data_IF_196017991404
#
_entry.id   IF_196017991404
#
_cell.length_a   1.000
_cell.length_b   1.000
_cell.length_c   1.000
_cell.angle_alpha   90.00
_cell.angle_beta   90.00
_cell.angle_gamma   90.00
#
_symmetry.space_group_name_H-M   'P 1'
#
loop_
_entity.id
_entity.type
_entity.pdbx_description
1 polymer ?
#
# COMPACT_ATOMS: atom_id res chain seq x y z
N UNK A 1 -26.16 17.74 -16.52
CA UNK A 1 -25.77 16.32 -16.01
C UNK A 1 -24.90 16.19 -14.88
N UNK A 2 -24.86 16.32 -13.35
CA UNK A 2 -24.22 17.10 -12.19
C UNK A 2 -23.60 15.96 -11.56
N UNK A 3 -23.43 15.13 -12.48
CA UNK A 3 -22.05 14.19 -11.69
C UNK A 3 -20.82 14.69 -11.94
N UNK A 4 -19.47 14.70 -11.03
CA UNK A 4 -18.50 14.81 -10.63
C UNK A 4 -17.68 14.81 -11.69
N UNK A 5 -17.69 13.32 -11.99
CA UNK A 5 -16.72 12.37 -12.64
C UNK A 5 -16.96 13.09 -14.54
N UNK A 6 -17.64 13.90 -14.75
CA UNK A 6 -18.23 13.74 -16.35
C UNK A 6 -18.32 15.74 -16.54
N UNK A 7 -17.66 16.18 -15.06
CA UNK A 7 -17.32 17.70 -15.39
C UNK A 7 -16.10 18.18 -16.36
N UNK A 8 -16.19 17.94 -17.12
CA UNK A 8 -14.55 18.22 -18.12
C UNK A 8 -14.80 20.10 -18.47
N UNK A 9 -13.63 20.63 -17.66
CA UNK A 9 -13.28 21.96 -18.27
C UNK A 9 -12.75 22.20 -19.42
N UNK A 10 -13.14 23.44 -20.62
CA UNK A 10 -12.35 23.40 -21.61
C UNK A 10 -10.73 23.77 -21.11
N UNK A 11 -10.54 24.46 -19.80
CA UNK A 11 -8.80 24.49 -19.66
C UNK A 11 -8.20 22.83 -18.92
N UNK A 12 -9.19 21.98 -18.81
CA UNK A 12 -8.62 20.75 -18.46
C UNK A 12 -7.68 20.76 -18.98
N UNK A 13 -6.46 20.13 -18.70
CA UNK A 13 -5.48 19.00 -19.34
C UNK A 13 -5.79 17.64 -19.90
N UNK A 14 -5.74 17.64 -21.03
CA UNK A 14 -5.15 16.02 -21.41
C UNK A 14 -4.83 14.99 -20.60
N UNK A 15 -4.58 14.88 -19.34
CA UNK A 15 -3.81 13.91 -18.66
C UNK A 15 -5.30 13.58 -18.20
N UNK A 16 -6.26 14.63 -17.35
CA UNK A 16 -7.63 14.61 -16.83
C UNK A 16 -8.61 14.63 -18.07
N UNK A 17 -8.71 14.42 -19.26
CA UNK A 17 -9.27 14.11 -20.25
C UNK A 17 -9.13 12.80 -20.52
N UNK A 18 -8.08 11.94 -20.37
CA UNK A 18 -7.80 10.75 -20.76
C UNK A 18 -8.18 9.98 -19.80
N UNK A 19 -7.90 10.67 -18.26
CA UNK A 19 -8.21 9.61 -17.22
C UNK A 19 -9.72 9.99 -17.12
N UNK A 20 -10.67 10.69 -17.01
CA UNK A 20 -12.28 10.34 -17.55
C UNK A 20 -12.81 9.42 -18.43
N UNK A 21 -11.81 9.72 -20.03
CA UNK A 21 -12.41 8.59 -20.63
C UNK A 21 -12.13 6.99 -20.49
N UNK A 22 -10.97 7.08 -19.61
CA UNK A 22 -10.78 5.60 -19.46
C UNK A 22 -11.73 5.13 -18.31
N UNK A 23 -12.39 6.00 -16.95
CA UNK A 23 -13.08 5.68 -16.32
C UNK A 23 -14.60 5.59 -16.38
N UNK A 24 -14.59 6.22 -17.78
CA UNK A 24 -15.82 6.14 -18.09
C UNK A 24 -16.17 4.81 -18.93
N UNK A 25 -15.30 4.55 -19.85
CA UNK A 25 -15.20 3.38 -20.74
C UNK A 25 -15.23 1.83 -19.67
N UNK A 26 -14.17 1.66 -18.50
CA UNK A 26 -14.39 0.99 -17.21
C UNK A 26 -15.90 0.54 -16.86
N UNK A 27 -16.29 1.92 -16.31
CA UNK A 27 -17.73 1.81 -15.48
C UNK A 27 -18.78 1.03 -16.57
N UNK A 28 -19.14 1.54 -17.78
CA UNK A 28 -19.48 1.48 -19.16
C UNK A 28 -19.43 -0.13 -19.36
N UNK A 29 -18.11 -0.83 -19.06
CA UNK A 29 -18.22 -2.40 -19.55
C UNK A 29 -17.96 -2.75 -18.35
N UNK A 30 -18.15 -2.73 -16.76
CA UNK A 30 -17.77 -3.32 -15.94
C UNK A 30 -20.08 -3.06 -15.71
N UNK A 31 -20.62 -2.13 -15.93
CA UNK A 31 -22.27 -2.67 -16.42
C UNK A 31 -22.76 -3.46 -17.25
N UNK A 32 -21.82 -3.36 -18.23
CA UNK A 32 -22.22 -4.29 -19.28
C UNK A 32 -22.48 -5.89 -18.86
N UNK A 33 -21.53 -6.23 -17.78
CA UNK A 33 -21.37 -7.51 -17.51
C UNK A 33 -21.87 -7.88 -16.61
N UNK A 34 -22.18 -9.50 -16.30
CA UNK A 34 -22.74 -9.64 -14.98
C UNK A 34 -21.62 -9.35 -13.57
N UNK A 35 -22.31 -8.96 -12.25
CA UNK A 35 -21.68 -8.79 -11.14
C UNK A 35 -20.59 -10.01 -10.68
N UNK A 36 -20.52 -11.09 -11.18
CA UNK A 36 -19.69 -11.81 -10.95
C UNK A 36 -18.81 -12.19 -11.80
N UNK A 37 -19.14 -11.33 -13.11
CA UNK A 37 -17.34 -12.20 -14.18
C UNK A 37 -16.26 -11.33 -13.73
N UNK A 38 -16.38 -9.93 -12.69
CA UNK A 38 -14.68 -10.17 -12.58
C UNK A 38 -15.13 -9.09 -10.85
N UNK A 39 -13.93 -9.22 -10.03
CA UNK A 39 -14.20 -8.41 -8.80
C UNK A 39 -14.59 -7.06 -8.87
N UNK A 40 -14.28 -6.30 -10.23
CA UNK A 40 -14.65 -5.21 -10.20
C UNK A 40 -15.96 -4.66 -10.72
N UNK A 41 -16.31 -5.46 -11.59
CA UNK A 41 -18.12 -5.76 -11.65
C UNK A 41 -18.58 -6.12 -10.63
N UNK A 42 -18.64 -6.50 -9.60
CA UNK A 42 -18.89 -6.66 -8.20
C UNK A 42 -18.45 -5.39 -7.48
N UNK A 43 -17.54 -4.93 -7.30
CA UNK A 43 -17.44 -4.06 -6.80
C UNK A 43 -18.36 -2.54 -6.75
N UNK A 44 -18.62 -2.74 -8.56
CA UNK A 44 -19.42 -1.68 -9.29
C UNK A 44 -20.70 -1.51 -9.05
N UNK A 45 -21.18 -2.80 -8.79
CA UNK A 45 -22.85 -3.47 -8.93
C UNK A 45 -23.51 -3.32 -7.30
N UNK A 46 -22.23 -4.37 -6.50
CA UNK A 46 -22.90 -4.59 -5.17
C UNK A 46 -22.00 -4.41 -4.21
N UNK A 47 -21.62 -3.21 -4.08
CA UNK A 47 -20.28 -2.56 -2.96
C UNK A 47 -21.23 -2.58 -1.83
N UNK A 48 -21.87 -2.85 -1.67
CA UNK A 48 -21.78 -2.86 0.04
C UNK A 48 -22.06 -4.36 0.16
N UNK A 49 -22.48 -5.43 -0.53
CA UNK A 49 -21.76 -7.06 -0.26
C UNK A 49 -20.32 -7.02 -0.39
N UNK A 50 -19.83 -6.42 -1.00
CA UNK A 50 -18.33 -6.50 -0.80
C UNK A 50 -17.51 -5.69 0.38
N UNK A 51 -18.43 -5.01 0.77
CA UNK A 51 -17.77 -4.35 2.28
C UNK A 51 -16.54 -5.35 3.30
N UNK A 52 -17.44 -6.43 3.51
CA UNK A 52 -16.74 -7.68 3.90
C UNK A 52 -15.69 -8.66 3.44
N UNK A 53 -15.36 -7.89 1.35
CA UNK A 53 -14.62 -9.08 1.21
C UNK A 53 -12.89 -8.10 0.29
N UNK A 54 -11.89 -8.79 0.33
CA UNK A 54 -10.61 -8.18 0.05
C UNK A 54 -10.66 -7.48 -0.66
N UNK A 55 -10.12 -5.96 -0.96
CA UNK A 55 -10.25 -5.52 -2.65
C UNK A 55 -8.46 -6.15 -3.40
N UNK A 56 -8.68 -6.38 -4.35
CA UNK A 56 -7.77 -7.32 -5.35
C UNK A 56 -6.48 -5.89 -5.25
N UNK A 57 -5.15 -6.50 -5.03
CA UNK A 57 -4.35 -5.75 -5.04
C UNK A 57 -4.06 -4.46 -4.10
N UNK A 58 -4.66 -5.07 -2.85
CA UNK A 58 -4.01 -4.45 -1.58
C UNK A 58 -2.70 -4.26 -1.18
N UNK A 59 -1.88 -3.17 -0.74
CA UNK A 59 -0.44 -2.97 -0.21
C UNK A 59 -0.67 -3.95 0.93
N UNK A 60 -1.26 -4.27 1.63
CA UNK A 60 -1.70 -5.14 2.37
C UNK A 60 -0.89 -6.87 1.85
N UNK A 61 -1.34 -6.90 0.95
CA UNK A 61 -1.35 -8.34 0.24
C UNK A 61 0.31 -8.61 0.35
N UNK A 62 0.49 -7.10 -0.91
CA UNK A 62 2.42 -7.40 -1.34
C UNK A 62 3.04 -7.26 0.09
N UNK A 63 2.82 -6.67 0.78
CA UNK A 63 3.79 -6.45 2.47
C UNK A 63 3.73 -7.79 2.88
N UNK A 64 2.76 -8.63 3.28
CA UNK A 64 2.52 -9.53 3.98
C UNK A 64 3.00 -10.70 2.95
N UNK A 65 3.19 -10.89 2.01
CA UNK A 65 3.57 -11.92 0.99
C UNK A 65 5.08 -11.96 1.51
N UNK A 66 6.04 -10.68 1.12
CA UNK A 66 7.31 -10.40 1.31
C UNK A 66 7.74 -10.48 2.54
N UNK A 67 7.01 -10.06 3.63
CA UNK A 67 7.36 -10.61 5.17
C UNK A 67 7.47 -12.06 5.47
N UNK A 68 6.49 -12.68 5.01
CA UNK A 68 6.26 -14.55 5.19
C UNK A 68 7.81 -14.90 4.18
N UNK A 69 7.55 -14.34 3.25
CA UNK A 69 8.88 -14.91 2.13
C UNK A 69 10.07 -14.97 3.06
N UNK A 70 10.42 -13.60 3.71
CA UNK A 70 11.40 -13.41 4.49
C UNK A 70 11.39 -14.37 5.45
N UNK A 71 10.63 -14.69 6.00
CA UNK A 71 10.25 -16.02 7.30
C UNK A 71 10.73 -17.40 6.93
N UNK A 72 10.20 -18.11 5.79
CA UNK A 72 10.09 -19.30 5.07
C UNK A 72 11.88 -19.54 4.29
N UNK A 73 12.47 -18.16 4.19
CA UNK A 73 14.17 -18.33 3.85
C UNK A 73 14.73 -18.39 5.27
N UNK A 74 14.36 -18.83 5.90
CA UNK A 74 14.99 -19.11 7.10
C UNK A 74 16.19 -18.32 7.61
N UNK A 75 15.45 -17.00 7.67
CA UNK A 75 15.87 -16.02 8.57
C UNK A 75 15.46 -15.95 9.95
N UNK A 76 14.83 -17.15 10.34
CA UNK A 76 14.43 -17.71 11.73
C UNK A 76 14.73 -18.05 12.98
N UNK A 77 16.34 -17.01 13.21
CA UNK A 77 17.10 -17.09 14.41
C UNK A 77 16.85 -15.75 14.60
N UNK A 78 16.31 -14.77 13.66
CA UNK A 78 16.46 -13.17 14.02
C UNK A 78 15.17 -12.67 14.13
N UNK A 79 14.15 -12.29 15.18
CA UNK A 79 13.58 -11.02 15.50
C UNK A 79 13.37 -9.99 14.51
N UNK A 80 12.35 -9.87 14.08
CA UNK A 80 12.59 -9.00 12.66
C UNK A 80 11.94 -8.02 13.62
N UNK A 81 12.15 -6.50 13.13
CA UNK A 81 11.89 -5.20 13.27
C UNK A 81 11.91 -4.64 11.94
N UNK A 82 10.38 -3.82 11.67
CA UNK A 82 10.06 -2.67 10.35
C UNK A 82 10.64 -1.50 11.14
N UNK A 83 10.93 -0.85 9.98
CA UNK A 83 11.45 0.45 9.69
C UNK A 83 10.78 1.31 9.05
N UNK A 84 10.24 2.23 9.09
CA UNK A 84 9.97 3.79 7.86
C UNK A 84 11.13 4.41 8.14
N UNK A 85 11.53 5.03 6.70
CA UNK A 85 12.61 6.15 6.05
C UNK A 85 11.44 7.31 6.17
N UNK A 86 12.32 8.75 6.28
CA UNK A 86 11.18 9.89 6.42
C UNK A 86 10.68 9.75 4.88
N UNK A 87 11.29 9.08 4.39
CA UNK A 87 10.67 9.54 2.61
C UNK A 87 9.35 8.40 2.70
N UNK A 88 9.01 7.83 3.66
CA UNK A 88 8.03 6.47 3.72
C UNK A 88 8.07 4.99 3.13
N UNK A 89 9.78 5.18 2.93
CA UNK A 89 10.24 3.77 2.14
C UNK A 89 10.18 3.05 3.35
N UNK A 90 9.88 1.26 3.70
CA UNK A 90 9.90 0.90 4.68
C UNK A 90 11.07 -0.24 4.24
N UNK A 91 11.33 -0.85 5.25
CA UNK A 91 12.72 -1.27 5.70
C UNK A 91 13.08 -2.78 6.75
N UNK A 92 13.47 -3.92 6.29
CA UNK A 92 13.33 -4.66 7.53
C UNK A 92 14.45 -4.53 8.49
N UNK A 93 14.90 -4.95 9.70
CA UNK A 93 16.02 -5.22 10.40
C UNK A 93 15.91 -6.62 10.93
N UNK A 94 16.51 -7.80 10.85
CA UNK A 94 16.77 -8.45 11.92
C UNK A 94 17.55 -8.18 13.14
N UNK A 95 17.82 -9.49 14.04
CA UNK A 95 18.56 -9.41 15.32
C UNK A 95 17.98 -8.45 16.06
N UNK A 96 16.79 -8.74 16.34
CA UNK A 96 15.75 -8.12 17.17
C UNK A 96 15.80 -6.52 17.08
N UNK A 97 16.00 -5.99 15.51
CA UNK A 97 16.46 -4.58 15.46
C UNK A 97 17.25 -4.10 15.87
N UNK A 98 18.77 -5.06 16.06
CA UNK A 98 20.01 -4.36 15.75
C UNK A 98 20.86 -4.72 14.84
N UNK A 99 20.98 -3.29 14.41
CA UNK A 99 21.79 -2.40 13.51
C UNK A 99 23.03 -3.02 13.15
N UNK A 100 24.02 -4.21 12.83
CA UNK A 100 25.33 -3.83 12.96
C UNK A 100 25.72 -3.82 11.61
N UNK A 101 25.42 -3.24 10.06
CA UNK A 101 25.30 -2.87 9.32
C UNK A 101 24.82 -1.48 8.59
N UNK A 102 25.83 -0.51 8.28
CA UNK A 102 25.44 1.06 7.41
C UNK A 102 24.88 0.28 6.21
N UNK A 103 23.10 0.89 6.28
CA UNK A 103 22.49 0.65 5.10
C UNK A 103 21.94 1.87 4.84
N UNK A 104 21.70 2.31 3.51
CA UNK A 104 21.20 3.08 2.64
C UNK A 104 19.64 3.22 1.56
N UNK A 105 18.79 4.82 2.02
CA UNK A 105 17.62 3.90 1.31
C UNK A 105 17.30 4.34 0.08
N UNK A 106 17.38 2.89 -0.49
CA UNK A 106 17.35 2.56 -1.81
C UNK A 106 16.18 3.79 -2.48
N UNK A 107 15.01 4.57 -2.09
CA UNK A 107 14.62 5.66 -2.68
C UNK A 107 14.85 7.02 -2.04
N UNK A 108 15.50 7.33 -1.17
CA UNK A 108 15.55 9.14 -1.10
C UNK A 108 17.38 8.87 -0.70
N UNK A 109 18.18 7.93 -0.44
CA UNK A 109 19.51 7.67 -0.78
C UNK A 109 19.90 8.46 0.22
N UNK A 110 19.06 8.76 1.23
CA UNK A 110 19.20 9.17 2.58
C UNK A 110 19.78 7.59 3.42
N UNK A 111 20.85 7.59 5.03
CA UNK A 111 21.29 6.79 5.59
C UNK A 111 20.47 5.78 6.50
N UNK A 112 20.02 4.86 6.36
CA UNK A 112 18.83 4.38 7.72
C UNK A 112 19.06 3.23 8.60
N UNK A 113 20.67 3.54 8.38
CA UNK A 113 20.76 2.71 9.76
C UNK A 113 22.90 3.28 10.33
N UNK A 114 22.76 3.87 11.67
CA UNK A 114 23.55 4.46 12.28
C UNK A 114 24.93 3.52 12.86
N UNK A 115 25.87 3.93 12.79
CA UNK A 115 26.82 2.95 13.47
C UNK A 115 26.95 2.33 15.01
N UNK A 116 26.99 1.56 15.04
CA UNK A 116 26.89 1.16 16.76
C UNK A 116 25.20 1.04 16.92
N UNK A 117 24.68 0.05 16.54
CA UNK A 117 23.07 -0.52 17.03
C UNK A 117 22.41 0.38 17.07
N UNK A 118 22.56 1.91 16.59
CA UNK A 118 21.61 3.01 16.38
C UNK A 118 21.03 2.89 15.44
N UNK A 119 19.81 3.28 15.12
CA UNK A 119 19.07 3.46 13.90
C UNK A 119 19.42 5.18 13.59
N UNK A 120 19.54 5.59 12.14
CA UNK A 120 19.74 7.07 11.82
C UNK A 120 19.03 8.02 12.39
N UNK A 121 19.13 9.09 12.35
CA UNK A 121 17.61 10.01 12.44
C UNK A 121 17.05 10.03 11.20
N UNK A 122 15.71 10.30 11.66
CA UNK A 122 14.45 10.64 10.95
C UNK A 122 14.39 8.82 10.12
N UNK A 123 14.26 8.08 11.14
CA UNK A 123 13.77 6.63 11.05
C UNK A 123 12.82 6.22 11.85
N UNK A 124 12.05 6.05 11.89
CA UNK A 124 10.92 5.58 12.74
C UNK A 124 10.54 3.91 13.02
N UNK A 125 10.58 3.58 14.15
CA UNK A 125 9.95 2.05 14.44
C UNK A 125 8.84 1.35 14.40
N UNK A 126 8.25 0.93 13.20
CA UNK A 126 7.12 0.54 13.23
C UNK A 126 6.40 -0.80 14.23
N UNK A 127 7.33 -1.68 14.64
CA UNK A 127 6.70 -2.44 15.43
C UNK A 127 6.75 -2.10 16.36
N UNK A 128 6.29 -2.74 17.44
CA UNK A 128 6.43 -2.54 19.00
C UNK A 128 7.17 -3.82 19.83
N UNK A 129 6.78 -5.32 19.15
CA UNK A 129 7.51 -6.12 19.41
C UNK A 129 7.86 -7.07 17.68
N UNK A 130 9.60 -7.81 18.31
CA UNK A 130 9.87 -8.16 16.85
C UNK A 130 8.85 -9.28 16.26
N UNK A 131 8.90 -9.38 14.80
CA UNK A 131 8.38 -10.61 14.83
C UNK A 131 9.16 -11.58 14.73
N UNK A 132 8.32 -12.82 15.24
CA UNK A 132 9.15 -13.99 15.66
C UNK A 132 8.42 -15.33 14.77
N UNK A 133 7.31 -14.76 13.96
CA UNK A 133 6.49 -15.73 13.30
C UNK A 133 6.47 -14.91 11.75
N UNK A 134 5.50 -16.14 10.99
CA UNK A 134 4.33 -15.37 9.98
C UNK A 134 3.72 -14.33 10.37
N UNK A 135 3.37 -13.59 9.75
CA UNK A 135 2.73 -12.42 10.19
C UNK A 135 1.15 -13.05 9.42
N UNK A 136 0.69 -12.96 10.61
CA UNK A 136 -1.29 -13.41 9.89
C UNK A 136 -1.69 -12.44 8.60
N UNK A 137 -2.07 -12.72 7.74
CA UNK A 137 -2.53 -12.05 6.47
C UNK A 137 -3.69 -10.95 6.57
N UNK A 138 -3.61 -10.12 8.00
CA UNK A 138 -4.52 -9.37 8.57
C UNK A 138 -5.12 -8.31 7.13
N UNK A 139 -5.22 -8.99 6.14
CA UNK A 139 -6.04 -8.57 5.08
C UNK A 139 -7.66 -7.89 5.62
N UNK A 140 -7.65 -6.87 6.02
CA UNK A 140 -8.82 -5.80 6.62
C UNK A 140 -9.54 -6.01 5.64
N UNK A 141 -10.97 -6.51 5.94
CA UNK A 141 -12.18 -6.13 4.58
C UNK A 141 -12.38 -4.64 4.48
N UNK A 142 -12.27 -4.73 2.85
CA UNK A 142 -12.65 -3.32 2.52
C UNK A 142 -11.71 -2.66 2.37
N UNK A 143 -11.60 -1.25 2.02
CA UNK A 143 -10.59 -0.79 1.38
C UNK A 143 -9.50 0.17 2.31
N UNK A 144 -8.34 -0.35 2.14
CA UNK A 144 -7.35 0.44 3.37
C UNK A 144 -6.71 1.75 2.68
N UNK A 145 -6.50 1.99 1.54
CA UNK A 145 -6.00 3.04 1.34
C UNK A 145 -6.59 4.51 0.32
N UNK A 146 -6.72 5.62 1.26
CA UNK A 146 -6.41 7.08 0.64
C UNK A 146 -6.52 7.56 1.75
N UNK A 147 -5.53 8.19 2.26
CA UNK A 147 -5.31 9.19 2.78
C UNK A 147 -5.82 10.69 2.14
N UNK A 148 -6.54 11.25 2.37
CA UNK A 148 -6.88 12.41 1.44
C UNK A 148 -6.49 13.32 1.84
N UNK A 149 -5.60 13.82 1.02
CA UNK A 149 -4.65 15.15 1.00
C UNK A 149 -5.97 15.97 1.30
N UNK A 150 -6.28 17.00 2.51
CA UNK A 150 -6.94 18.34 2.95
C UNK A 150 -6.49 18.96 2.29
N UNK A 151 -5.60 19.06 0.86
CA UNK A 151 -5.10 20.63 -0.13
C UNK A 151 -5.30 20.81 -1.12
N UNK A 152 -6.13 20.31 -1.76
CA UNK A 152 -6.82 20.23 -2.97
C UNK A 152 -7.51 21.20 -2.84
N UNK A 153 -7.29 22.79 -2.53
CA UNK A 153 -8.36 23.71 -2.61
C UNK A 153 -8.91 23.73 -4.30
N UNK A 154 -10.31 23.06 -4.49
CA UNK A 154 -11.30 23.63 -5.43
C UNK A 154 -10.52 24.02 -7.09
#
# INVERSE_FOLDING_TARGET
NDYPLFKLSTDDDNSKLFTCSVIAHLIALCLSLPSNSSPLADYLQNLQDCQNTFILTCPSDEQTVILNALMDDGITDMSTIRYACSCGYTYVVGDCGNVVAAGTCPQCKKQIVGQGYNIAPGNSRLDQIPLTQKVEVKAQAGYLIETRKTEDNY
#
